data_IF_501678217098
#
_entry.id   IF_501678217098
#
_cell.length_a   1.000
_cell.length_b   1.000
_cell.length_c   1.000
_cell.angle_alpha   90.00
_cell.angle_beta   90.00
_cell.angle_gamma   90.00
#
_symmetry.space_group_name_H-M   'P 1'
#
loop_
_entity.id
_entity.type
_entity.pdbx_description
1 polymer ?
#
# COMPACT_ATOMS: atom_id res chain seq x y z
N UNK A 1 64.71 19.43 19.05
CA UNK A 1 64.34 18.49 18.33
C UNK A 1 63.47 17.35 19.47
N UNK A 2 62.39 17.45 20.54
CA UNK A 2 61.80 16.15 21.47
C UNK A 2 61.07 15.01 20.14
N UNK A 3 61.90 13.65 20.81
CA UNK A 3 61.30 12.79 20.01
C UNK A 3 59.95 12.34 20.90
N UNK A 4 58.83 12.34 20.82
CA UNK A 4 57.90 11.51 21.65
C UNK A 4 58.45 9.95 21.77
N UNK A 5 58.92 9.40 23.06
CA UNK A 5 58.87 8.04 23.04
C UNK A 5 57.32 7.55 23.25
N UNK A 6 57.02 6.47 22.32
CA UNK A 6 55.65 5.72 22.63
C UNK A 6 55.85 4.84 23.80
N UNK A 7 55.21 5.49 24.59
CA UNK A 7 54.95 4.16 26.19
C UNK A 7 54.90 3.06 25.71
N UNK A 8 55.66 2.19 26.08
CA UNK A 8 55.16 0.71 26.35
C UNK A 8 54.20 0.34 26.82
N UNK A 9 52.95 -0.31 25.77
CA UNK A 9 51.78 -0.81 26.02
C UNK A 9 50.76 0.05 25.54
N UNK A 10 51.13 1.39 24.81
CA UNK A 10 50.03 2.36 24.09
C UNK A 10 49.83 1.91 22.70
N UNK A 11 50.30 0.31 22.01
CA UNK A 11 49.93 -0.08 20.55
C UNK A 11 48.86 -1.24 21.12
N UNK A 12 49.27 -1.81 21.99
CA UNK A 12 48.23 -2.65 22.53
C UNK A 12 46.52 -1.90 23.08
N UNK A 13 46.75 -0.77 23.37
CA UNK A 13 45.81 0.03 23.96
C UNK A 13 44.82 0.73 22.71
N UNK A 14 45.76 0.99 21.63
CA UNK A 14 45.04 1.30 20.44
C UNK A 14 44.57 0.07 19.53
N UNK A 15 45.19 -1.01 19.12
CA UNK A 15 44.64 -2.07 18.64
C UNK A 15 43.02 -2.37 19.14
N UNK A 16 43.28 -2.58 21.03
CA UNK A 16 42.43 -2.49 21.73
C UNK A 16 41.15 -1.96 21.37
N UNK A 17 41.27 -0.35 21.72
CA UNK A 17 40.15 0.32 21.17
C UNK A 17 39.66 0.27 19.37
N UNK A 18 40.79 0.05 18.63
CA UNK A 18 40.14 0.30 17.30
C UNK A 18 39.40 -1.41 16.90
N UNK A 19 39.56 -2.34 18.07
CA UNK A 19 38.67 -3.39 17.78
C UNK A 19 37.34 -3.27 18.41
N UNK A 20 37.73 -2.69 19.51
CA UNK A 20 36.38 -1.94 19.83
C UNK A 20 34.85 -1.70 19.42
N UNK A 21 35.70 -0.79 18.32
CA UNK A 21 35.19 0.69 17.68
C UNK A 21 34.62 -0.46 16.26
N UNK A 22 35.36 -1.09 15.94
CA UNK A 22 35.12 -2.00 14.90
C UNK A 22 34.06 -2.78 14.71
N UNK A 23 34.05 -3.34 16.46
CA UNK A 23 32.98 -4.70 17.09
C UNK A 23 31.62 -3.96 17.13
N UNK A 24 31.80 -2.66 17.64
CA UNK A 24 31.07 -1.54 17.77
C UNK A 24 29.83 -1.39 16.71
N UNK A 25 30.39 -0.85 15.56
CA UNK A 25 30.31 -0.49 14.18
C UNK A 25 29.70 -1.11 13.32
N UNK A 26 29.65 -2.69 13.12
CA UNK A 26 29.49 -3.91 12.99
C UNK A 26 28.37 -4.11 13.28
N UNK A 27 28.17 -4.51 15.37
CA UNK A 27 26.82 -4.21 15.81
C UNK A 27 25.72 -3.42 15.00
N UNK A 28 26.25 -1.98 15.29
CA UNK A 28 25.31 -1.08 14.47
C UNK A 28 24.89 -1.00 13.49
N UNK A 29 25.77 -2.07 12.35
CA UNK A 29 25.01 -2.22 11.05
C UNK A 29 24.36 -3.38 11.18
N UNK A 30 24.60 -4.50 11.97
CA UNK A 30 23.97 -5.55 11.99
C UNK A 30 22.49 -4.93 12.72
N UNK A 31 22.50 -4.05 13.86
CA UNK A 31 20.97 -3.63 14.18
C UNK A 31 20.10 -2.57 13.05
N UNK A 32 21.21 -1.54 12.49
CA UNK A 32 20.48 -0.87 11.70
C UNK A 32 19.99 -1.72 10.24
N UNK A 33 20.66 -3.08 10.13
CA UNK A 33 20.36 -3.77 8.68
C UNK A 33 18.92 -4.37 8.72
N UNK A 34 17.79 -3.60 8.66
CA UNK A 34 16.84 -3.45 7.86
C UNK A 34 16.48 -2.12 7.83
N UNK A 35 16.39 -1.06 6.58
CA UNK A 35 15.79 0.04 5.97
C UNK A 35 14.28 -1.04 5.70
N UNK A 36 13.72 -1.11 6.42
CA UNK A 36 12.33 -2.17 6.27
C UNK A 36 11.39 -0.76 5.05
N UNK A 37 11.18 -1.16 4.18
CA UNK A 37 10.48 -0.85 3.12
C UNK A 37 9.19 -0.55 4.05
N UNK A 38 9.03 0.77 3.90
CA UNK A 38 7.77 1.49 5.02
C UNK A 38 6.49 0.71 4.77
N UNK A 39 5.83 0.10 5.96
CA UNK A 39 5.02 -0.80 6.03
C UNK A 39 3.43 -0.21 5.60
N UNK A 40 3.71 0.94 4.89
CA UNK A 40 2.73 2.05 5.67
C UNK A 40 2.78 3.29 3.42
N UNK A 41 3.67 2.95 2.53
CA UNK A 41 3.92 3.35 1.20
C UNK A 41 2.26 3.05 0.74
N UNK A 42 1.24 3.97 0.91
CA UNK A 42 0.33 4.43 -0.44
C UNK A 42 0.80 5.04 -1.17
N UNK A 43 -0.10 4.57 -2.03
CA UNK A 43 0.02 5.20 -3.43
C UNK A 43 -1.31 5.07 -3.75
N UNK A 44 -1.49 6.92 -4.47
CA UNK A 44 -2.99 6.96 -5.11
C UNK A 44 -3.52 5.99 -6.30
N UNK A 45 -2.73 5.55 -6.70
CA UNK A 45 -3.19 4.82 -7.67
C UNK A 45 -3.35 3.48 -7.71
N UNK A 46 -2.60 3.01 -6.65
CA UNK A 46 -2.35 1.27 -6.81
C UNK A 46 -3.01 1.23 -5.50
N UNK A 47 -3.41 1.49 -3.99
CA UNK A 47 -3.62 1.68 -2.76
C UNK A 47 -1.95 1.17 -2.01
N UNK A 48 -2.05 0.41 -0.88
CA UNK A 48 -1.36 -0.05 -0.39
C UNK A 48 -0.08 -0.98 -1.00
N UNK A 49 0.76 -0.62 -1.42
CA UNK A 49 1.68 -1.26 -1.91
C UNK A 49 2.62 -2.38 -1.12
N UNK A 50 2.80 -2.16 0.21
CA UNK A 50 3.28 -3.07 0.66
C UNK A 50 3.56 -3.20 1.83
N UNK A 51 3.75 -4.10 2.87
CA UNK A 51 3.10 -5.61 2.35
C UNK A 51 1.85 -6.22 2.19
N UNK A 52 1.52 -6.44 0.93
CA UNK A 52 0.32 -7.42 0.46
C UNK A 52 0.19 -8.62 1.17
N UNK A 53 0.64 -9.30 2.15
CA UNK A 53 1.30 -10.58 2.31
C UNK A 53 -0.14 -11.56 2.65
N UNK A 54 -1.55 -10.72 2.58
CA UNK A 54 -2.61 -11.88 2.68
C UNK A 54 -3.03 -11.90 1.35
N UNK A 55 -2.59 -11.97 0.30
CA UNK A 55 -3.01 -11.82 -0.85
C UNK A 55 -3.08 -13.58 -1.00
N UNK A 56 -4.18 -13.80 -1.48
CA UNK A 56 -4.35 -15.77 -1.50
C UNK A 56 -3.83 -16.41 -2.48
N UNK A 57 -2.68 -15.91 -3.34
CA UNK A 57 -2.43 -16.20 -4.38
C UNK A 57 -1.01 -16.47 -4.57
N UNK A 58 -0.57 -17.29 -5.52
CA UNK A 58 1.39 -17.26 -5.74
C UNK A 58 1.90 -15.98 -6.01
N UNK A 59 2.65 -15.29 -5.67
CA UNK A 59 3.63 -13.84 -5.54
C UNK A 59 3.91 -14.15 -7.95
N UNK A 60 4.03 -14.98 -8.05
CA UNK A 60 3.88 -15.02 -9.28
C UNK A 60 3.07 -14.87 -10.41
N UNK A 61 1.73 -14.89 -10.24
CA UNK A 61 0.77 -14.98 -10.49
C UNK A 61 0.67 -12.91 -11.21
N UNK A 62 1.59 -12.09 -10.46
CA UNK A 62 1.72 -10.59 -10.87
C UNK A 62 2.92 -10.52 -10.78
N UNK A 63 4.10 -11.02 -10.07
CA UNK A 63 5.12 -10.70 -9.82
C UNK A 63 6.17 -11.75 -11.07
N UNK A 64 7.13 -11.07 -12.31
CA UNK A 64 7.79 -11.74 -13.03
C UNK A 64 9.47 -11.82 -12.28
N UNK A 65 10.16 -12.67 -12.41
CA UNK A 65 11.70 -12.72 -12.19
C UNK A 65 11.94 -12.08 -10.61
N UNK A 66 12.55 -11.19 -10.46
CA UNK A 66 12.64 -10.10 -9.21
C UNK A 66 12.24 -8.73 -8.91
N UNK A 67 11.22 -8.90 -9.57
CA UNK A 67 10.94 -7.45 -10.19
C UNK A 67 9.76 -7.25 -9.73
N UNK A 68 9.67 -6.56 -7.84
CA UNK A 68 8.33 -6.06 -7.18
C UNK A 68 7.68 -4.71 -7.64
N UNK A 69 8.30 -3.79 -8.36
CA UNK A 69 7.60 -3.04 -8.68
C UNK A 69 6.46 -3.38 -9.93
N UNK A 70 6.77 -3.94 -11.18
CA UNK A 70 6.28 -4.45 -12.06
C UNK A 70 5.22 -5.24 -12.00
N UNK A 71 4.26 -5.63 -12.49
CA UNK A 71 3.17 -6.36 -12.65
C UNK A 71 2.97 -7.27 -14.03
N UNK A 72 2.69 -8.63 -13.94
CA UNK A 72 2.65 -8.57 -15.47
C UNK A 72 1.17 -8.49 -16.33
N UNK A 73 1.77 -8.03 -17.89
CA UNK A 73 1.50 -7.08 -18.48
C UNK A 73 0.15 -8.35 -18.86
N UNK A 74 0.31 -9.39 -19.11
CA UNK A 74 -0.63 -10.27 -19.49
C UNK A 74 -1.28 -10.80 -18.40
N UNK A 75 -1.16 -10.49 -17.47
CA UNK A 75 -2.15 -10.74 -16.09
C UNK A 75 -4.14 -10.34 -16.73
N UNK A 76 -4.70 -11.80 -16.58
CA UNK A 76 -6.45 -11.32 -16.83
C UNK A 76 -6.55 -11.86 -15.95
N UNK A 77 -8.06 -11.19 -14.98
CA UNK A 77 -8.51 -11.78 -14.31
C UNK A 77 -10.21 -11.65 -14.16
N UNK A 78 -10.91 -12.64 -14.37
CA UNK A 78 -12.48 -12.32 -14.74
C UNK A 78 -13.62 -12.39 -13.77
N UNK A 79 -13.65 -11.10 -13.02
CA UNK A 79 -14.24 -11.05 -11.72
C UNK A 79 -15.58 -11.58 -11.82
N UNK A 80 -16.25 -11.73 -12.99
CA UNK A 80 -17.82 -11.84 -13.14
C UNK A 80 -17.71 -13.56 -13.18
N UNK A 81 -16.61 -14.00 -13.74
CA UNK A 81 -16.55 -15.46 -14.27
C UNK A 81 -16.23 -16.24 -12.74
N UNK A 82 -14.98 -15.93 -11.94
CA UNK A 82 -14.80 -15.99 -11.15
C UNK A 82 -15.07 -16.39 -9.57
N UNK A 83 -15.92 -14.92 -9.54
CA UNK A 83 -16.75 -14.41 -8.25
C UNK A 83 -17.76 -14.54 -8.06
N UNK A 84 -18.73 -14.11 -9.42
CA UNK A 84 -19.68 -13.71 -9.44
C UNK A 84 -20.10 -12.37 -9.43
N UNK A 85 -19.70 -11.57 -9.39
CA UNK A 85 -19.19 -9.72 -9.07
C UNK A 85 -18.52 -9.19 -10.65
N UNK A 86 -19.42 -8.82 -11.15
CA UNK A 86 -18.77 -7.98 -12.15
C UNK A 86 -18.38 -6.47 -12.18
N UNK A 87 -17.01 -5.95 -12.24
CA UNK A 87 -16.68 -5.27 -11.74
C UNK A 87 -17.30 -3.82 -13.20
N UNK A 88 -17.89 -3.23 -12.97
CA UNK A 88 -18.61 -2.46 -13.55
C UNK A 88 -17.58 -0.82 -13.41
N UNK A 89 -18.12 -0.08 -15.23
CA UNK A 89 -17.96 1.65 -14.88
C UNK A 89 -16.55 1.98 -14.00
N UNK A 90 -16.49 2.92 -13.42
CA UNK A 90 -14.92 3.11 -12.74
C UNK A 90 -14.43 2.40 -12.03
N UNK A 91 -15.63 1.13 -11.27
CA UNK A 91 -14.56 0.02 -10.24
C UNK A 91 -14.00 -1.18 -11.65
N UNK A 92 -14.36 -1.35 -12.46
CA UNK A 92 -13.37 -2.04 -13.96
C UNK A 92 -12.60 -1.26 -14.18
N UNK A 93 -11.77 -0.12 -13.76
CA UNK A 93 -10.64 0.45 -13.63
C UNK A 93 -9.94 0.03 -12.28
N UNK A 94 -10.47 0.20 -11.32
CA UNK A 94 -9.95 -0.49 -10.33
C UNK A 94 -8.95 -1.06 -10.21
N UNK A 95 -7.27 -1.02 -9.76
CA UNK A 95 -6.54 -1.83 -9.11
C UNK A 95 -6.79 -2.57 -7.93
N UNK A 96 -6.53 -3.92 -8.22
CA UNK A 96 -6.64 -4.67 -7.18
C UNK A 96 -6.57 -4.85 -5.56
N UNK A 97 -5.41 -3.72 -5.46
CA UNK A 97 -5.03 -3.63 -4.13
C UNK A 97 -5.91 -2.65 -3.64
N UNK A 98 -6.76 -1.73 -4.20
CA UNK A 98 -7.88 -1.24 -3.60
C UNK A 98 -8.96 -1.89 -2.78
N UNK A 99 -9.33 -3.14 -3.66
CA UNK A 99 -10.16 -3.71 -2.62
C UNK A 99 -9.37 -4.80 -1.81
N UNK A 100 -9.00 -5.56 -2.85
CA UNK A 100 -7.40 -6.69 -1.73
C UNK A 100 -6.81 -5.58 -1.32
N UNK A 101 -6.87 -5.33 0.11
CA UNK A 101 -5.81 -4.94 1.18
C UNK A 101 -6.59 -5.47 2.71
N UNK A 102 -5.28 -4.80 3.61
CA UNK A 102 -4.90 -4.93 5.17
C UNK A 102 -6.46 -4.94 5.70
N UNK A 103 -7.47 -4.10 4.59
CA UNK A 103 -8.78 -3.95 5.83
C UNK A 103 -9.37 -5.27 6.42
N UNK A 104 -9.40 -6.05 5.96
CA UNK A 104 -10.19 -7.24 5.53
C UNK A 104 -10.48 -7.90 4.29
N UNK A 105 -12.00 -9.28 4.69
CA UNK A 105 -12.42 -10.00 3.20
C UNK A 105 -13.30 -8.65 2.59
N UNK A 106 -12.87 -8.57 1.22
CA UNK A 106 -13.61 -7.62 -0.09
C UNK A 106 -15.28 -7.78 0.23
N UNK A 107 -15.89 -8.75 1.13
CA UNK A 107 -17.24 -8.83 0.99
C UNK A 107 -17.96 -8.33 2.29
N UNK A 108 -17.10 -8.08 3.51
CA UNK A 108 -17.07 -7.68 4.46
C UNK A 108 -17.88 -5.85 4.21
N UNK A 109 -17.19 -5.32 3.70
CA UNK A 109 -17.08 -3.93 2.46
C UNK A 109 -17.96 -3.71 1.65
N UNK A 110 -18.35 -4.34 0.98
CA UNK A 110 -19.16 -5.11 -0.33
C UNK A 110 -20.69 -5.11 0.70
N UNK A 111 -21.21 -5.86 1.52
CA UNK A 111 -22.33 -5.80 1.97
C UNK A 111 -22.63 -4.90 2.68
N UNK A 112 -21.79 -3.31 2.95
CA UNK A 112 -22.14 -2.21 3.52
C UNK A 112 -22.81 -1.27 2.12
N UNK A 113 -22.47 -1.90 1.02
CA UNK A 113 -22.95 -1.01 -0.31
C UNK A 113 -21.50 -0.16 -0.36
N UNK A 114 -22.21 1.19 -0.95
CA UNK A 114 -21.08 2.25 -1.24
C UNK A 114 -20.47 2.93 -0.19
N UNK A 115 -21.20 2.59 0.57
CA UNK A 115 -20.18 3.23 2.15
C UNK A 115 -19.13 2.44 2.25
N UNK A 116 -19.06 0.92 2.61
CA UNK A 116 -17.76 -0.14 2.35
C UNK A 116 -17.05 0.41 2.54
N UNK A 117 -16.62 1.24 1.23
CA UNK A 117 -15.49 1.67 0.55
C UNK A 117 -15.61 3.77 0.47
N UNK A 118 -16.64 3.85 0.31
CA UNK A 118 -16.69 5.89 -0.21
C UNK A 118 -17.04 6.21 1.34
N UNK A 119 -16.53 6.90 1.37
CA UNK A 119 -17.01 8.27 2.51
C UNK A 119 -18.38 8.71 2.03
N UNK A 120 -18.94 9.05 2.55
CA UNK A 120 -20.76 9.54 2.43
C UNK A 120 -20.00 11.09 2.31
N UNK A 121 -20.40 11.88 1.59
CA UNK A 121 -19.97 13.35 1.55
C UNK A 121 -21.40 14.27 2.34
N UNK A 122 -22.52 13.57 2.13
CA UNK A 122 -24.20 13.60 2.63
C UNK A 122 -24.11 13.77 4.00
N UNK A 123 -23.33 13.00 5.07
CA UNK A 123 -23.08 12.79 6.50
C UNK A 123 -24.87 12.01 6.58
N UNK A 124 -24.73 11.33 5.98
CA UNK A 124 -26.11 10.76 6.60
C UNK A 124 -27.67 10.94 6.29
N UNK A 125 -27.51 12.34 5.66
CA UNK A 125 -28.60 13.28 5.43
C UNK A 125 -29.23 12.57 3.85
N UNK A 126 -28.81 11.88 2.85
CA UNK A 126 -29.69 11.27 2.01
C UNK A 126 -29.91 9.76 1.79
N UNK A 127 -29.92 9.00 3.08
CA UNK A 127 -29.79 7.63 3.26
C UNK A 127 -28.85 7.24 2.56
N UNK A 128 -28.75 5.25 2.29
CA UNK A 128 -27.65 4.52 1.97
C UNK A 128 -27.70 4.26 0.12
N UNK A 129 -29.13 4.94 -0.51
CA UNK A 129 -29.59 4.63 -1.53
C UNK A 129 -28.71 5.49 -2.59
N UNK A 130 -27.33 5.56 -2.35
CA UNK A 130 -26.49 6.55 -3.42
C UNK A 130 -26.58 6.27 -5.14
N UNK A 131 -27.09 5.38 -5.38
CA UNK A 131 -27.70 4.93 -6.80
C UNK A 131 -29.06 5.82 -7.25
N UNK A 132 -29.71 6.07 -6.60
CA UNK A 132 -30.78 7.57 -6.99
C UNK A 132 -30.29 8.12 -6.95
N UNK A 133 -29.23 9.02 -7.13
CA UNK A 133 -28.46 10.14 -7.62
C UNK A 133 -27.22 9.99 -8.39
N UNK A 134 -26.85 8.88 -7.85
CA UNK A 134 -25.23 9.04 -8.50
C UNK A 134 -24.89 7.72 -8.99
N UNK A 135 -24.68 7.68 -10.43
CA UNK A 135 -24.37 6.28 -11.34
C UNK A 135 -22.91 5.86 -10.54
N UNK A 136 -22.63 4.70 -11.34
CA UNK A 136 -21.31 4.39 -11.28
C UNK A 136 -20.73 4.15 -12.27
N UNK A 137 -21.03 4.77 -12.75
CA UNK A 137 -20.11 4.82 -14.23
C UNK A 137 -19.30 6.13 -14.28
N UNK A 138 -19.84 7.18 -13.58
CA UNK A 138 -19.23 8.30 -13.66
C UNK A 138 -19.31 9.08 -12.20
N UNK A 139 -20.20 8.57 -10.97
CA UNK A 139 -20.61 9.26 -10.31
C UNK A 139 -21.23 10.44 -10.35
N UNK A 140 -21.87 11.02 -10.99
CA UNK A 140 -22.16 12.38 -11.82
C UNK A 140 -23.39 12.09 -10.91
N UNK A 141 -24.28 13.39 -10.25
CA UNK A 141 -25.87 12.93 -10.26
C UNK A 141 -26.11 13.08 -11.36
N UNK A 142 -27.87 12.70 -11.44
CA UNK A 142 -29.21 12.50 -11.95
C UNK A 142 -29.01 14.33 -12.90
N UNK A 143 -29.35 14.11 -14.17
CA UNK A 143 -29.30 15.73 -14.44
C UNK A 143 -30.42 16.31 -14.17
N UNK A 144 -31.21 16.57 -13.85
CA UNK A 144 -32.27 17.24 -12.74
C UNK A 144 -31.49 17.63 -11.85
N UNK A 145 -30.94 16.57 -10.81
CA UNK A 145 -30.35 16.91 -9.27
C UNK A 145 -29.52 17.77 -9.44
N UNK A 146 -28.57 17.82 -10.61
CA UNK A 146 -27.53 18.41 -11.20
C UNK A 146 -27.55 20.10 -11.19
N UNK A 147 -28.90 19.87 -12.32
CA UNK A 147 -29.11 21.16 -12.42
C UNK A 147 -30.20 22.19 -11.36
N UNK A 148 -30.64 21.48 -10.39
CA UNK A 148 -31.17 21.61 -9.50
C UNK A 148 -29.86 22.46 -8.10
N UNK A 149 -28.66 22.01 -8.32
CA UNK A 149 -27.65 22.09 -7.55
C UNK A 149 -26.91 23.58 -8.32
N UNK A 150 -27.04 23.99 -9.11
CA UNK A 150 -26.71 25.62 -10.21
C UNK A 150 -27.33 25.88 -9.67
N UNK A 151 -28.63 25.90 -9.37
CA UNK A 151 -30.32 27.15 -9.21
C UNK A 151 -30.40 27.79 -8.18
N UNK A 152 -29.18 27.71 -6.78
CA UNK A 152 -29.24 27.97 -5.64
C UNK A 152 -28.22 28.55 -5.57
#
# INVERSE_FOLDING_TARGET
MRRLALVPGSRWLLVATLALYAALTLALSCASGREGVPVQSWWKSRGPVVPHEKFPADCSLCHEGKGWTSIRADFVFDHAQETGVALEGAHAQAECLRCHNDRGPVAMFAARGCSGCHEDPHRAQMGPDCKTCHDEQTWRPGELIATHARTR
#
